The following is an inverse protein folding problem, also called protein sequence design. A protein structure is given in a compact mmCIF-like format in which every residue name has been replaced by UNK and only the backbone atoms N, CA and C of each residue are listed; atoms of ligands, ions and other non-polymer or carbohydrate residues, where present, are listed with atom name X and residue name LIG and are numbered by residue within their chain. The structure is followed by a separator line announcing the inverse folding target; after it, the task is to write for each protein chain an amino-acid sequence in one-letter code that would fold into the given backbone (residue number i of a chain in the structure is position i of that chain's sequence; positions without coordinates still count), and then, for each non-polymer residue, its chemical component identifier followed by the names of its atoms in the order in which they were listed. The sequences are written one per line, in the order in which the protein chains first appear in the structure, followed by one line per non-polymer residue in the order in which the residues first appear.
data_IF_381179273450
#
_entry.id   IF_381179273450
#
_cell.length_a   1.000
_cell.length_b   1.000
_cell.length_c   1.000
_cell.angle_alpha   90.00
_cell.angle_beta   90.00
_cell.angle_gamma   90.00
#
_symmetry.space_group_name_H-M   'P 1'
#
loop_
_entity.id
_entity.type
_entity.pdbx_description
1 polymer ?
#
# COMPACT_ATOMS: atom_id res chain seq x y z
N UNK A 1 4.97 29.52 29.81
CA UNK A 1 4.14 28.94 28.79
C UNK A 1 5.23 27.75 28.62
N UNK A 2 4.47 26.83 29.06
CA UNK A 2 5.18 24.99 28.64
C UNK A 2 4.58 25.08 27.34
N UNK A 3 4.91 23.82 26.32
CA UNK A 3 4.88 24.05 25.12
C UNK A 3 3.21 22.86 25.31
N UNK A 4 2.88 22.80 24.65
CA UNK A 4 1.43 21.69 25.28
C UNK A 4 1.97 20.35 23.96
N UNK A 5 2.37 19.33 25.12
CA UNK A 5 2.52 18.17 24.34
C UNK A 5 0.92 17.61 23.53
N UNK A 6 1.09 17.54 22.73
CA UNK A 6 -0.25 16.47 22.20
C UNK A 6 -0.45 14.94 22.86
N UNK A 7 -1.76 14.97 22.96
CA UNK A 7 -1.82 13.53 24.42
C UNK A 7 -1.69 12.78 23.36
N UNK A 8 -0.79 11.56 23.75
CA UNK A 8 -0.69 10.07 23.06
C UNK A 8 -1.73 9.47 23.03
N UNK A 9 -2.47 9.62 22.87
CA UNK A 9 -3.60 7.88 22.39
C UNK A 9 -3.45 6.73 22.00
N UNK A 10 -2.25 6.15 22.77
CA UNK A 10 -1.94 5.09 22.63
C UNK A 10 -3.17 3.96 23.86
N UNK A 11 -3.73 3.33 23.23
CA UNK A 11 -4.32 1.98 23.24
C UNK A 11 -3.95 0.71 22.27
N UNK A 12 -2.33 0.62 22.36
CA UNK A 12 -1.52 -0.31 22.02
C UNK A 12 -2.37 -1.76 22.94
N UNK A 13 -2.76 -2.34 22.49
CA UNK A 13 -2.91 -3.83 22.63
C UNK A 13 -1.70 -4.32 21.79
N UNK A 14 -0.10 -4.37 22.96
CA UNK A 14 0.58 -4.99 22.05
C UNK A 14 0.49 -6.11 21.79
N UNK A 15 0.00 -6.81 20.60
CA UNK A 15 0.26 -7.92 20.18
C UNK A 15 0.92 -8.00 19.17
N UNK A 16 2.70 -8.80 19.15
CA UNK A 16 3.26 -8.73 17.71
C UNK A 16 2.86 -9.28 16.52
N UNK A 17 1.58 -9.84 16.68
CA UNK A 17 1.11 -10.36 15.47
C UNK A 17 0.23 -9.69 15.17
N UNK A 18 -0.49 -8.67 15.20
CA UNK A 18 -1.51 -7.88 14.61
C UNK A 18 -1.06 -7.04 13.91
N UNK A 19 -2.10 -7.15 12.47
CA UNK A 19 -1.78 -6.27 11.45
C UNK A 19 -1.98 -4.83 12.11
N UNK A 20 -1.32 -3.67 11.15
CA UNK A 20 -0.70 -2.79 11.64
C UNK A 20 -1.78 -1.69 10.42
N UNK A 21 -2.71 -0.84 11.17
CA UNK A 21 -3.81 0.28 10.42
C UNK A 21 -2.97 1.50 10.62
N UNK A 22 -3.32 2.46 9.61
CA UNK A 22 -3.32 4.05 9.93
C UNK A 22 -4.47 4.13 9.63
N UNK A 23 -5.22 5.30 10.47
CA UNK A 23 -6.52 5.80 10.27
C UNK A 23 -6.14 7.24 10.13
N UNK A 24 -6.41 8.14 9.35
CA UNK A 24 -6.62 9.26 9.00
C UNK A 24 -7.64 10.21 8.78
N UNK A 25 -8.01 10.89 9.60
CA UNK A 25 -9.17 11.58 10.20
C UNK A 25 -9.16 12.81 10.76
N UNK A 26 -10.03 14.05 10.41
CA UNK A 26 -9.56 14.92 11.37
C UNK A 26 -10.76 15.02 11.96
N UNK A 27 -12.23 14.90 11.92
CA UNK A 27 -12.91 14.60 13.23
C UNK A 27 -12.75 13.62 14.17
N UNK A 28 -12.45 14.44 15.47
CA UNK A 28 -11.55 13.78 16.42
C UNK A 28 -12.88 12.74 16.94
N UNK A 29 -13.59 12.91 17.13
CA UNK A 29 -15.19 11.64 17.37
C UNK A 29 -15.39 10.75 16.61
N UNK A 30 -15.18 11.06 15.03
CA UNK A 30 -15.33 9.70 13.96
C UNK A 30 -14.05 9.04 14.14
N UNK A 31 -12.79 9.99 14.21
CA UNK A 31 -11.01 9.25 14.15
C UNK A 31 -11.38 8.27 15.97
N UNK A 32 -11.61 8.59 17.06
CA UNK A 32 -11.85 8.01 18.14
C UNK A 32 -12.56 6.38 18.10
N UNK A 33 -13.92 7.02 17.01
CA UNK A 33 -15.24 6.48 17.14
C UNK A 33 -14.24 4.66 16.54
N UNK A 34 -13.05 5.34 15.01
CA UNK A 34 -12.40 4.14 14.02
C UNK A 34 -11.57 3.18 14.89
N UNK A 35 -10.84 3.83 15.67
CA UNK A 35 -9.95 3.57 16.38
C UNK A 35 -10.57 2.25 17.42
N UNK A 36 -11.65 2.64 18.74
CA UNK A 36 -12.16 2.15 19.17
C UNK A 36 -12.35 0.62 18.57
N UNK A 37 -13.12 1.06 17.16
CA UNK A 37 -13.64 -0.16 17.09
C UNK A 37 -12.85 -1.09 16.39
N UNK A 38 -11.62 -0.50 15.71
CA UNK A 38 -10.49 -1.69 15.23
C UNK A 38 -9.44 -2.23 16.06
N UNK A 39 -9.36 -1.55 16.77
CA UNK A 39 -7.96 -1.85 17.94
C UNK A 39 -8.85 -3.15 18.71
N UNK A 40 -9.53 -4.03 18.75
CA UNK A 40 -10.00 -5.24 19.25
C UNK A 40 -9.17 -6.39 18.56
N UNK A 41 -8.88 -5.71 17.00
CA UNK A 41 -8.29 -6.79 15.98
C UNK A 41 -7.32 -6.66 15.30
N UNK A 42 -7.12 -5.10 14.95
CA UNK A 42 -5.70 -4.68 14.80
C UNK A 42 -4.91 -3.79 15.53
N UNK A 43 -3.58 -3.73 15.29
CA UNK A 43 -2.75 -2.34 15.79
C UNK A 43 -3.26 -1.32 15.24
N UNK A 44 -3.27 -0.45 15.64
CA UNK A 44 -4.31 1.13 15.01
C UNK A 44 -3.20 2.61 15.97
N UNK A 45 -2.51 2.88 14.27
CA UNK A 45 -2.45 4.26 14.95
C UNK A 45 -2.81 5.12 14.29
N UNK A 46 -3.07 6.39 14.71
CA UNK A 46 -3.86 7.40 13.68
C UNK A 46 -3.40 8.87 14.27
N UNK A 47 -4.38 9.60 13.11
CA UNK A 47 -3.61 11.00 12.87
C UNK A 47 -4.37 11.72 12.42
N UNK A 48 -4.97 13.14 12.17
CA UNK A 48 -6.02 14.45 11.95
C UNK A 48 -5.22 14.10 10.27
N UNK A 49 -4.59 14.11 9.29
CA UNK A 49 -4.41 15.21 8.71
C UNK A 49 -2.81 14.36 7.49
N UNK A 50 -3.23 13.95 5.67
CA UNK A 50 -2.23 13.40 4.78
C UNK A 50 -0.67 13.88 5.54
N UNK A 51 -0.61 15.14 6.43
CA UNK A 51 0.93 15.64 6.53
C UNK A 51 1.58 14.65 7.36
N UNK A 52 0.78 13.99 8.39
CA UNK A 52 1.15 13.59 9.88
C UNK A 52 1.07 11.91 9.60
N UNK A 53 0.43 11.54 8.92
CA UNK A 53 0.00 10.25 8.18
C UNK A 53 1.67 10.01 7.45
N UNK A 54 1.90 10.60 6.64
CA UNK A 54 3.27 10.11 5.98
C UNK A 54 4.92 10.18 6.65
N UNK A 55 4.39 11.10 7.58
CA UNK A 55 5.30 11.02 8.82
C UNK A 55 5.51 9.29 9.80
N UNK A 56 4.36 9.07 10.21
CA UNK A 56 3.32 7.69 10.89
C UNK A 56 3.97 6.96 9.83
N UNK A 57 3.64 6.98 8.40
CA UNK A 57 3.83 5.47 7.82
C UNK A 57 5.54 5.13 7.65
N UNK A 58 6.40 5.96 7.72
CA UNK A 58 7.55 5.67 8.00
C UNK A 58 8.19 4.82 9.46
N UNK A 59 7.52 5.23 10.10
CA UNK A 59 8.13 4.66 11.41
C UNK A 59 7.47 3.09 12.00
N UNK A 60 5.75 3.64 11.80
CA UNK A 60 4.88 2.41 12.05
C UNK A 60 4.82 1.18 10.81
N UNK A 61 4.71 1.68 9.39
CA UNK A 61 5.15 0.88 8.56
C UNK A 61 3.69 0.11 8.39
N UNK A 62 2.67 0.97 8.33
CA UNK A 62 1.53 -0.09 8.27
C UNK A 62 1.56 -0.84 7.10
N UNK A 63 0.16 -1.93 7.20
CA UNK A 63 -0.17 -2.63 6.52
C UNK A 63 -1.23 -2.10 5.50
N UNK A 64 -2.18 -0.70 5.96
CA UNK A 64 -3.18 -0.57 5.09
C UNK A 64 -3.88 0.56 5.86
N UNK A 65 -3.44 1.91 4.64
CA UNK A 65 -3.97 2.86 5.23
C UNK A 65 -5.39 3.15 5.03
N UNK A 66 -6.42 3.54 5.67
CA UNK A 66 -7.90 4.40 6.37
C UNK A 66 -7.89 5.39 6.67
N UNK A 67 -7.87 6.48 4.86
CA UNK A 67 -8.50 7.92 4.70
C UNK A 67 -9.32 8.52 4.66
N UNK A 68 -9.91 9.46 5.47
CA UNK A 68 -10.72 10.35 5.02
C UNK A 68 -10.53 11.40 3.76
N UNK A 69 -11.04 11.46 2.82
CA UNK A 69 -11.10 12.59 1.57
C UNK A 69 -10.34 14.04 2.10
N UNK A 70 -11.34 14.66 2.79
CA UNK A 70 -11.50 15.70 2.78
C UNK A 70 -10.90 16.05 4.27
N UNK A 71 -9.57 16.60 4.42
CA UNK A 71 -8.85 16.95 5.69
C UNK A 71 -8.20 18.09 4.96
N UNK A 72 -8.21 19.09 6.34
CA UNK A 72 -7.23 20.43 6.28
C UNK A 72 -6.00 19.33 6.00
N UNK A 73 -4.46 20.68 5.50
CA UNK A 73 -3.48 20.33 5.12
C UNK A 73 -3.56 19.55 3.45
N UNK A 74 -3.66 18.33 4.29
CA UNK A 74 -3.39 17.52 3.09
C UNK A 74 -4.63 16.05 2.90
N UNK A 75 -5.22 16.21 2.32
CA UNK A 75 -6.62 15.48 1.81
C UNK A 75 -5.71 13.81 1.43
N UNK A 76 -7.10 12.90 1.56
CA UNK A 76 -6.73 11.66 1.37
C UNK A 76 -6.40 11.23 -0.01
N UNK A 77 -6.90 11.87 -0.82
CA UNK A 77 -6.53 11.84 -2.08
C UNK A 77 -5.30 12.55 -2.30
N UNK A 78 -4.47 13.31 -1.92
CA UNK A 78 -3.28 13.54 -2.02
C UNK A 78 -2.32 12.75 -1.44
N UNK A 79 -2.65 12.20 -0.36
CA UNK A 79 -2.02 11.35 0.71
C UNK A 79 -2.07 9.60 -0.60
N UNK A 80 -3.11 10.09 -1.14
CA UNK A 80 -3.28 8.59 -1.60
C UNK A 80 -2.03 8.49 -2.76
N UNK A 81 -2.33 9.66 -3.69
CA UNK A 81 -1.16 9.91 -4.84
C UNK A 81 0.73 9.32 -4.11
N UNK A 82 0.97 10.22 -2.96
CA UNK A 82 1.98 10.06 -2.28
C UNK A 82 2.33 8.86 -1.92
N UNK A 83 1.30 8.13 -1.45
CA UNK A 83 1.73 6.34 -1.13
C UNK A 83 2.06 5.52 -2.41
N UNK A 84 1.03 5.93 -3.09
CA UNK A 84 1.36 5.32 -4.68
C UNK A 84 2.72 5.75 -5.16
N UNK A 85 2.95 6.48 -5.27
CA UNK A 85 4.18 7.30 -6.39
C UNK A 85 5.61 6.65 -5.78
N UNK A 86 5.51 6.56 -3.99
CA UNK A 86 6.70 5.97 -3.88
C UNK A 86 6.98 4.54 -3.90
N UNK A 87 8.02 4.25 -4.03
CA UNK A 87 8.35 2.99 -4.31
C UNK A 87 7.81 1.97 -2.93
N UNK A 88 8.65 2.57 -2.01
CA UNK A 88 8.65 1.67 -0.25
C UNK A 88 7.11 1.45 -0.10
N UNK A 89 6.49 2.55 -0.06
CA UNK A 89 4.80 3.04 0.19
C UNK A 89 3.89 2.14 -0.53
N UNK A 90 3.95 2.22 -2.11
CA UNK A 90 2.86 2.00 -3.22
C UNK A 90 2.55 0.65 -3.06
N UNK A 91 2.94 -0.20 -2.46
CA UNK A 91 2.24 -1.56 -2.02
C UNK A 91 1.33 -1.50 -0.83
N UNK A 92 1.63 -0.42 -0.65
CA UNK A 92 0.02 -0.34 0.86
C UNK A 92 -1.33 0.06 0.53
N UNK A 93 -1.75 -0.99 0.20
CA UNK A 93 -3.47 -0.37 0.60
C UNK A 93 -4.02 0.43 0.79
N UNK A 94 -4.60 1.40 0.40
CA UNK A 94 -5.19 2.81 1.04
C UNK A 94 -6.46 2.49 0.31
N UNK A 95 -7.68 2.64 1.97
CA UNK A 95 -9.71 2.95 1.62
C UNK A 95 -9.69 3.98 1.48
N UNK A 96 -10.28 4.89 1.34
CA UNK A 96 -11.02 5.84 0.87
C UNK A 96 -12.17 6.42 1.31
N UNK A 97 -12.34 6.97 2.40
CA UNK A 97 -13.59 7.32 3.26
C UNK A 97 -14.37 8.82 2.37
N UNK A 98 -15.47 8.23 1.33
CA UNK A 98 -16.13 9.24 1.10
C UNK A 98 -17.42 10.10 1.44
N UNK A 99 -17.73 10.77 1.57
CA UNK A 99 -19.18 11.38 1.11
C UNK A 99 -20.07 11.33 0.04
N UNK A 100 -21.50 10.60 0.41
CA UNK A 100 -22.39 10.71 -0.79
C UNK A 100 -22.59 11.81 -1.77
N UNK A 101 -22.60 11.65 -2.40
CA UNK A 101 -22.63 12.62 -3.54
C UNK A 101 -21.46 13.25 -4.30
N UNK A 102 -20.08 12.90 -3.86
CA UNK A 102 -18.92 12.83 -4.72
C UNK A 102 -18.94 11.94 -5.53
N UNK A 103 -19.75 11.91 -6.74
CA UNK A 103 -19.54 11.01 -7.86
C UNK A 103 -18.67 11.36 -8.75
N UNK A 104 -18.40 12.57 -9.31
CA UNK A 104 -17.13 13.39 -9.74
C UNK A 104 -15.93 13.01 -9.46
N UNK A 105 -15.81 12.95 -7.61
CA UNK A 105 -14.69 12.27 -7.44
C UNK A 105 -14.28 11.16 -7.10
N UNK A 106 -15.02 10.38 -7.11
CA UNK A 106 -14.95 8.96 -7.33
C UNK A 106 -14.26 8.50 -8.93
N UNK A 107 -15.03 8.83 -9.80
CA UNK A 107 -14.24 9.02 -11.22
C UNK A 107 -12.97 9.68 -11.59
N UNK A 108 -12.31 10.84 -10.93
CA UNK A 108 -11.49 10.98 -10.95
C UNK A 108 -10.49 10.31 -9.56
N UNK A 109 -11.25 10.44 -9.11
CA UNK A 109 -10.70 9.03 -8.34
C UNK A 109 -9.99 7.35 -8.06
N UNK A 110 -10.49 7.07 -9.43
CA UNK A 110 -10.24 6.06 -9.69
C UNK A 110 -9.01 6.34 -10.60
N UNK A 111 -8.11 7.25 -11.27
CA UNK A 111 -7.41 7.92 -11.64
C UNK A 111 -6.12 7.96 -10.36
N UNK A 112 -6.80 8.16 -9.09
CA UNK A 112 -5.56 8.50 -8.18
C UNK A 112 -5.36 7.07 -7.39
N UNK A 113 -5.72 6.35 -7.68
CA UNK A 113 -4.87 4.49 -7.75
C UNK A 113 -5.31 4.12 -6.30
N UNK A 114 -6.82 5.07 -5.60
CA UNK A 114 -7.13 4.02 -4.26
C UNK A 114 -7.77 2.65 -4.36
N UNK A 115 -7.38 1.29 -3.24
CA UNK A 115 -7.45 -0.13 -3.62
C UNK A 115 -9.04 -0.35 -3.74
N UNK A 116 -9.62 0.81 -2.58
CA UNK A 116 -11.31 0.52 -2.26
C UNK A 116 -11.84 2.38 -2.05
N UNK A 117 -12.92 2.27 -1.94
CA UNK A 117 -13.64 3.74 -1.37
C UNK A 117 -14.97 2.97 -0.33
N UNK A 118 -15.46 3.56 0.13
CA UNK A 118 -16.09 3.63 1.39
C UNK A 118 -16.77 4.49 1.61
N UNK A 119 -18.40 4.81 0.84
CA UNK A 119 -19.09 6.16 1.37
C UNK A 119 -19.75 5.70 2.61
N UNK A 120 -19.49 7.22 2.87
CA UNK A 120 -20.29 7.59 4.45
C UNK A 120 -21.60 7.80 4.36
N UNK A 121 -22.42 7.37 4.76
CA UNK A 121 -22.59 6.32 6.08
C UNK A 121 -22.41 5.11 5.49
N UNK A 122 -21.79 4.38 7.04
CA UNK A 122 -21.30 2.70 6.67
C UNK A 122 -21.14 2.73 7.96
N UNK A 123 -21.36 0.99 7.77
CA UNK A 123 -21.17 0.56 9.27
C UNK A 123 -20.00 -0.19 9.41
N UNK A 124 -19.84 -0.65 10.64
CA UNK A 124 -18.09 -1.00 11.27
C UNK A 124 -17.79 -2.30 10.33
N UNK A 125 -19.32 -3.08 10.61
CA UNK A 125 -19.35 -4.43 9.46
C UNK A 125 -18.38 -4.23 8.07
N UNK A 126 -19.51 -3.61 7.42
CA UNK A 126 -18.61 -3.69 5.97
C UNK A 126 -17.43 -2.94 5.97
N UNK A 127 -16.84 -1.66 7.20
CA UNK A 127 -15.43 -1.09 7.03
C UNK A 127 -15.06 -2.53 7.31
N UNK A 128 -14.76 -3.74 8.48
CA UNK A 128 -14.30 -4.50 8.87
C UNK A 128 -13.65 -5.32 7.43
N UNK A 129 -14.91 -6.11 6.83
CA UNK A 129 -14.68 -6.30 5.94
C UNK A 129 -13.97 -6.12 4.37
N UNK A 130 -14.28 -4.83 4.08
CA UNK A 130 -13.23 -4.20 3.22
C UNK A 130 -11.73 -4.18 3.75
N UNK A 131 -11.74 -3.48 4.71
CA UNK A 131 -10.58 -4.55 5.52
C UNK A 131 -9.54 -5.48 5.25
N UNK A 132 -10.04 -6.60 6.09
CA UNK A 132 -10.31 -7.71 5.72
C UNK A 132 -9.75 -8.75 4.24
N UNK A 133 -10.99 -7.85 3.16
CA UNK A 133 -10.69 -8.30 2.02
C UNK A 133 -9.36 -7.88 1.23
N UNK A 134 -8.76 -6.55 1.52
CA UNK A 134 -7.96 -6.05 1.19
C UNK A 134 -6.50 -6.39 1.68
N UNK A 135 -6.66 -6.85 3.07
CA UNK A 135 -5.15 -7.62 3.37
C UNK A 135 -5.12 -8.80 3.28
N UNK A 136 -5.94 -9.26 3.00
CA UNK A 136 -6.19 -10.97 2.22
C UNK A 136 -5.89 -10.87 0.89
N UNK A 137 -5.84 -10.31 0.30
CA UNK A 137 -5.63 -9.94 -1.34
C UNK A 137 -4.65 -9.77 -1.69
N UNK A 138 -3.68 -8.61 -0.62
CA UNK A 138 -2.14 -8.36 -0.59
C UNK A 138 -1.66 -9.65 -0.14
N UNK A 139 -2.13 -10.41 1.04
CA UNK A 139 -1.32 -11.23 1.17
C UNK A 139 -0.87 -12.85 0.04
N UNK A 140 -2.15 -12.50 -0.33
CA UNK A 140 -2.20 -13.96 -1.53
C UNK A 140 -1.20 -13.50 -2.81
N UNK A 141 -1.50 -12.33 -2.78
CA UNK A 141 -0.35 -11.88 -3.71
C UNK A 141 1.13 -11.61 -3.72
N UNK A 142 1.72 -11.49 -2.24
CA UNK A 142 2.76 -12.08 -1.38
C UNK A 142 3.08 -12.66 -1.56
N UNK A 143 2.62 -14.19 -1.41
CA UNK A 143 2.39 -15.43 -1.47
C UNK A 143 2.87 -16.07 -2.70
N UNK A 144 1.73 -15.28 -3.69
CA UNK A 144 2.10 -15.94 -5.25
C UNK A 144 3.92 -14.84 -5.27
N UNK A 145 4.06 -14.38 -4.99
CA UNK A 145 5.58 -13.56 -5.70
C UNK A 145 6.43 -14.19 -4.73
N UNK A 146 6.18 -14.19 -3.73
CA UNK A 146 7.55 -15.18 -2.42
C UNK A 146 7.54 -16.79 -2.78
N UNK A 147 6.42 -17.68 -3.82
CA UNK A 147 6.58 -18.36 -4.45
C UNK A 147 7.14 -18.55 -5.94
N UNK A 148 6.73 -17.59 -6.51
CA UNK A 148 7.75 -17.33 -7.83
C UNK A 148 9.34 -17.78 -7.25
N UNK A 149 9.79 -19.59 -7.13
CA UNK A 149 10.67 -19.96 -7.79
C UNK A 149 10.65 -19.63 -8.90
N UNK A 150 11.26 -18.52 -9.61
CA UNK A 150 11.09 -18.04 -10.90
C UNK A 150 11.79 -19.37 -12.19
N UNK A 151 12.17 -20.36 -11.64
CA UNK A 151 12.61 -21.68 -12.24
C UNK A 151 11.44 -22.56 -12.00
N UNK A 152 10.31 -22.83 -11.21
CA UNK A 152 9.28 -23.92 -11.20
C UNK A 152 8.15 -23.36 -11.68
N UNK A 153 7.51 -22.15 -12.06
CA UNK A 153 6.70 -21.31 -12.67
C UNK A 153 6.86 -21.23 -14.22
N UNK A 154 7.87 -21.95 -14.62
CA UNK A 154 8.54 -21.81 -16.16
C UNK A 154 8.60 -22.80 -16.74
N UNK A 155 7.58 -24.47 -16.19
CA UNK A 155 7.47 -25.45 -17.39
C UNK A 155 6.27 -24.80 -18.40
N UNK A 156 6.54 -24.87 -19.28
CA UNK A 156 5.97 -24.23 -20.63
C UNK A 156 4.52 -24.97 -20.42
N UNK A 157 3.78 -24.18 -19.84
CA UNK A 157 2.15 -24.83 -19.98
C UNK A 157 1.78 -24.90 -21.54
N UNK A 158 1.60 -25.87 -22.56
CA UNK A 158 2.01 -26.13 -23.69
C UNK A 158 0.63 -25.15 -24.63
N UNK A 159 0.53 -23.79 -24.16
CA UNK A 159 -0.32 -23.26 -24.81
C UNK A 159 0.63 -21.13 -24.52
N UNK A 160 1.19 -21.31 -25.42
CA UNK A 160 1.05 -20.41 -26.25
C UNK A 160 1.91 -18.97 -25.54
N UNK A 161 3.11 -18.80 -24.38
CA UNK A 161 3.98 -17.85 -24.20
C UNK A 161 5.22 -18.93 -24.92
N UNK A 162 6.02 -17.30 -25.72
CA UNK A 162 6.82 -17.43 -26.60
C UNK A 162 8.46 -17.89 -25.94
N UNK A 163 9.24 -19.33 -26.25
CA UNK A 163 10.12 -19.56 -26.02
C UNK A 163 11.51 -19.01 -26.06
N UNK A 164 10.88 -17.76 -26.91
CA UNK A 164 11.60 -16.75 -27.50
C UNK A 164 12.10 -15.50 -25.55
N UNK A 165 10.82 -15.32 -24.98
CA UNK A 165 10.64 -14.36 -24.05
C UNK A 165 11.36 -14.83 -23.26
N UNK A 166 10.96 -16.68 -22.81
CA UNK A 166 11.50 -16.96 -21.72
C UNK A 166 12.89 -17.04 -21.62
N UNK A 167 13.93 -17.66 -22.58
CA UNK A 167 15.27 -17.37 -23.01
C UNK A 167 15.79 -15.91 -22.83
N UNK A 168 15.09 -14.64 -22.72
CA UNK A 168 15.34 -13.50 -23.12
C UNK A 168 15.97 -13.22 -21.31
N UNK A 169 14.53 -13.62 -20.91
CA UNK A 169 14.12 -13.36 -18.88
C UNK A 169 15.72 -13.53 -18.55
N UNK A 170 15.76 -14.80 -18.72
CA UNK A 170 16.70 -16.03 -18.45
C UNK A 170 18.27 -15.97 -18.70
N UNK A 171 18.33 -15.20 -19.88
CA UNK A 171 19.44 -14.17 -20.03
C UNK A 171 19.33 -12.83 -19.35
N UNK A 172 18.64 -11.91 -19.10
CA UNK A 172 18.94 -10.85 -18.67
C UNK A 172 19.24 -11.12 -16.97
N UNK A 173 18.53 -12.15 -16.15
CA UNK A 173 18.78 -12.70 -14.86
C UNK A 173 20.20 -13.02 -14.52
N UNK A 174 20.71 -13.85 -15.74
CA UNK A 174 21.94 -14.16 -15.12
C UNK A 174 23.16 -13.05 -15.34
N UNK A 175 22.69 -12.36 -16.48
CA UNK A 175 23.86 -11.22 -16.17
C UNK A 175 23.53 -10.41 -15.39
N UNK A 176 22.25 -10.03 -14.18
CA UNK A 176 22.15 -9.44 -13.19
C UNK A 176 22.84 -9.68 -12.40
N UNK A 177 22.89 -11.35 -11.79
CA UNK A 177 23.34 -12.07 -11.35
C UNK A 177 24.87 -12.29 -11.20
N UNK A 178 25.48 -12.17 -12.38
CA UNK A 178 26.89 -12.34 -12.00
C UNK A 178 27.45 -10.84 -12.57
N UNK A 179 26.29 -9.64 -12.11
CA UNK A 179 27.09 -8.15 -12.25
C UNK A 179 26.00 -7.76 -11.20
N UNK A 180 26.26 -8.50 -9.74
CA UNK A 180 25.18 -7.93 -8.97
C UNK A 180 26.35 -7.04 -7.71
N UNK A 181 27.31 -7.36 -7.73
CA UNK A 181 28.60 -6.51 -6.90
C UNK A 181 29.43 -5.80 -8.09
N UNK A 182 29.16 -5.49 -9.09
CA UNK A 182 29.73 -4.79 -9.96
C UNK A 182 29.08 -3.14 -10.37
N UNK A 183 30.21 -2.07 -9.42
CA UNK A 183 29.48 -0.59 -9.61
C UNK A 183 29.16 0.41 -10.93
N UNK A 184 30.28 -0.66 -11.71
CA UNK A 184 29.33 -0.10 -13.30
C UNK A 184 28.52 -0.72 -14.06
N UNK A 185 27.90 -1.63 -13.67
CA UNK A 185 26.85 -2.07 -14.09
C UNK A 185 25.46 -1.42 -14.15
N UNK A 186 24.89 -1.15 -14.99
CA UNK A 186 24.05 -0.26 -15.77
C UNK A 186 22.94 -1.10 -16.38
N UNK A 187 22.22 -0.21 -16.51
CA UNK A 187 20.40 -0.75 -17.24
C UNK A 187 21.05 -1.11 -18.73
N UNK A 188 22.61 0.24 -19.19
CA UNK A 188 22.80 -0.10 -20.73
C UNK A 188 23.58 -0.86 -20.80
N UNK A 189 24.58 -1.16 -19.84
CA UNK A 189 25.25 -2.25 -19.95
C UNK A 189 24.24 -3.89 -19.81
N UNK A 190 23.15 -3.85 -19.28
CA UNK A 190 21.95 -4.86 -19.29
C UNK A 190 21.30 -4.99 -20.87
N UNK A 191 20.94 -3.84 -21.55
CA UNK A 191 20.71 -3.89 -22.73
C UNK A 191 21.45 -4.56 -23.55
N UNK A 192 22.39 -3.40 -23.74
CA UNK A 192 24.02 -4.09 -24.43
C UNK A 192 23.87 -5.86 -24.38
N UNK A 193 24.16 -6.36 -23.31
CA UNK A 193 24.10 -7.64 -23.15
C UNK A 193 23.62 -8.89 -23.06
N UNK A 194 22.38 -7.96 -23.47
CA UNK A 194 20.71 -9.21 -23.79
C UNK A 194 20.61 -8.90 -25.08
N UNK A 195 21.51 -8.11 -25.86
CA UNK A 195 20.90 -7.95 -27.61
C UNK A 195 20.18 -7.23 -27.44
N UNK A 196 19.52 -6.17 -26.80
CA UNK A 196 18.31 -5.28 -27.13
C UNK A 196 18.56 -4.14 -27.58
N UNK A 197 18.58 -3.30 -28.54
CA UNK A 197 18.61 -2.22 -29.03
C UNK A 197 17.61 -0.89 -28.10
N UNK A 198 17.74 0.03 -28.04
CA UNK A 198 16.96 0.89 -27.32
C UNK A 198 16.41 1.47 -28.11
#
# INVERSE_FOLDING_TARGET
PTPNVPAKATATIDNPNSRRILVVEDNDELRSYLVSSLSSIYNVQACANGKEALIIIKEFWPELVLSDIMMPEMGGDELCVAIKSDIETSHIPVLLLTALGDENNILDGLSIGADEYLIKPFSVKILRANIANLLANRELLRMRYANLDIEKTMVPSANGTNSLDWKFISNAKKIVDENINNPEFSVDVLCESSGMSR
#
